data_IF_876380547318
#
_entry.id   IF_876380547318
#
_cell.length_a   1.000
_cell.length_b   1.000
_cell.length_c   1.000
_cell.angle_alpha   90.00
_cell.angle_beta   90.00
_cell.angle_gamma   90.00
#
_symmetry.space_group_name_H-M   'P 1'
#
loop_
_entity.id
_entity.type
_entity.pdbx_description
1 polymer ?
#
# COMPACT_ATOMS: atom_id res chain seq x y z
N UNK A 1 -21.49 18.50 -5.17
CA UNK A 1 -21.10 17.59 -4.11
C UNK A 1 -19.45 16.97 -4.27
N UNK A 2 -19.15 17.57 -3.48
CA UNK A 2 -17.72 17.21 -3.19
C UNK A 2 -17.70 15.53 -2.61
N UNK A 3 -17.05 14.69 -3.46
CA UNK A 3 -17.16 13.29 -3.61
C UNK A 3 -16.02 13.10 -2.57
N UNK A 4 -16.27 12.29 -1.42
CA UNK A 4 -14.88 11.88 -0.89
C UNK A 4 -14.76 10.25 -1.33
N UNK A 5 -13.37 9.43 -0.58
CA UNK A 5 -13.25 8.39 -0.76
C UNK A 5 -13.75 7.80 -0.20
N UNK A 6 -14.79 6.61 -0.22
CA UNK A 6 -15.62 5.51 0.03
C UNK A 6 -15.21 4.52 0.21
N UNK A 7 -15.66 3.63 0.91
CA UNK A 7 -15.44 2.09 0.74
C UNK A 7 -16.92 1.61 0.95
N UNK A 8 -17.10 0.44 -0.63
CA UNK A 8 -18.67 0.02 -0.71
C UNK A 8 -18.10 -1.39 -1.05
N UNK A 9 -19.31 -2.27 -0.32
CA UNK A 9 -18.98 -4.34 0.29
C UNK A 9 -19.87 -4.70 -0.90
N UNK A 10 -19.59 -5.50 -1.71
CA UNK A 10 -20.83 -6.39 -2.52
C UNK A 10 -20.25 -7.57 -2.60
N UNK A 11 -20.88 -8.64 -2.30
CA UNK A 11 -20.70 -10.14 -2.43
C UNK A 11 -19.46 -10.53 -1.50
N UNK A 12 -19.38 -9.63 -0.10
CA UNK A 12 -18.06 -9.98 -0.01
C UNK A 12 -16.97 -9.35 -0.46
N UNK A 13 -17.09 -8.64 -1.45
CA UNK A 13 -15.77 -7.87 -2.03
C UNK A 13 -15.72 -6.47 -1.90
N UNK A 14 -14.64 -5.76 -1.45
CA UNK A 14 -14.59 -4.56 -0.52
C UNK A 14 -14.59 -3.75 -1.85
N UNK A 15 -14.54 -2.68 -2.38
CA UNK A 15 -14.05 -2.08 -3.31
C UNK A 15 -13.96 -0.39 -3.04
N UNK A 16 -12.33 0.03 -3.09
CA UNK A 16 -12.29 1.48 -3.01
C UNK A 16 -13.24 2.31 -4.11
N UNK A 17 -13.68 3.24 -3.55
CA UNK A 17 -14.43 4.37 -4.64
C UNK A 17 -14.03 5.50 -4.46
N UNK A 18 -13.07 6.12 -5.85
CA UNK A 18 -12.53 7.18 -6.00
C UNK A 18 -13.39 8.45 -6.20
N UNK A 19 -13.79 9.56 -6.05
CA UNK A 19 -14.75 10.80 -5.82
C UNK A 19 -14.16 10.94 -7.42
N UNK A 20 -15.14 11.17 -8.40
CA UNK A 20 -15.48 11.83 -9.59
C UNK A 20 -14.31 13.02 -9.88
N UNK A 21 -14.55 13.86 -8.63
CA UNK A 21 -13.71 15.02 -8.25
C UNK A 21 -12.05 15.13 -8.51
N UNK A 22 -12.03 13.67 -8.69
CA UNK A 22 -10.29 13.62 -8.95
C UNK A 22 -9.83 12.93 -10.49
N UNK A 23 -10.55 12.50 -10.92
CA UNK A 23 -10.49 12.56 -12.48
C UNK A 23 -10.42 14.12 -13.23
N UNK A 24 -9.88 13.89 -14.19
CA UNK A 24 -9.30 15.35 -14.74
C UNK A 24 -8.81 16.05 -14.05
N UNK A 25 -8.06 15.51 -12.63
CA UNK A 25 -7.31 16.86 -11.93
C UNK A 25 -6.16 16.48 -10.96
N UNK A 26 -6.51 15.84 -10.09
CA UNK A 26 -6.00 14.95 -9.23
C UNK A 26 -4.87 13.61 -9.59
N UNK A 27 -5.89 12.95 -10.05
CA UNK A 27 -5.26 11.89 -10.64
C UNK A 27 -4.69 11.79 -11.64
N UNK A 28 -4.77 12.62 -12.75
CA UNK A 28 -4.35 13.31 -13.76
C UNK A 28 -3.11 13.65 -13.39
N UNK A 29 -3.18 14.69 -12.65
CA UNK A 29 -1.52 14.99 -12.17
C UNK A 29 0.03 14.56 -11.30
N UNK A 30 -1.11 13.31 -10.90
CA UNK A 30 -0.76 12.39 -10.01
C UNK A 30 -0.02 11.13 -11.35
N UNK A 31 -0.20 11.18 -11.87
CA UNK A 31 -0.21 10.06 -13.09
C UNK A 31 1.30 10.79 -14.10
N UNK A 32 0.94 12.08 -14.91
CA UNK A 32 2.08 12.80 -14.85
C UNK A 32 3.19 12.56 -14.37
N UNK A 33 2.80 13.00 -12.88
CA UNK A 33 3.86 12.91 -11.54
C UNK A 33 5.31 11.67 -11.55
N UNK A 34 4.31 10.54 -11.93
CA UNK A 34 5.02 9.14 -11.87
C UNK A 34 5.74 8.73 -13.48
N UNK A 35 5.14 9.46 -14.22
CA UNK A 35 5.14 9.26 -15.91
C UNK A 35 6.51 10.11 -16.08
N UNK A 36 6.70 11.33 -15.53
CA UNK A 36 8.13 12.32 -15.03
C UNK A 36 8.99 11.67 -14.25
N UNK A 37 9.02 10.58 -13.80
CA UNK A 37 9.70 10.19 -12.57
C UNK A 37 10.48 9.14 -13.33
N UNK A 38 9.69 8.39 -14.11
CA UNK A 38 10.46 7.23 -14.27
C UNK A 38 10.79 7.42 -15.56
N UNK A 39 10.67 8.38 -16.34
CA UNK A 39 11.24 9.41 -17.69
C UNK A 39 12.81 9.43 -16.98
N UNK A 40 13.08 9.84 -16.22
CA UNK A 40 13.84 10.64 -15.27
C UNK A 40 14.29 12.04 -15.89
N UNK A 41 12.78 12.90 -16.08
CA UNK A 41 12.28 13.91 -16.63
C UNK A 41 12.50 15.26 -15.23
N UNK A 42 12.39 14.36 -13.77
CA UNK A 42 12.48 15.38 -12.86
C UNK A 42 13.15 14.58 -11.45
N UNK A 43 14.00 15.16 -10.87
CA UNK A 43 14.63 14.61 -9.52
C UNK A 43 13.97 14.25 -8.89
N UNK A 44 14.56 12.65 -7.52
CA UNK A 44 14.01 12.36 -6.98
C UNK A 44 13.78 13.12 -5.77
N UNK A 45 14.19 13.85 -5.50
CA UNK A 45 13.50 15.73 -4.47
C UNK A 45 12.55 16.09 -4.94
N UNK A 46 12.24 16.42 -6.09
CA UNK A 46 11.39 16.80 -6.83
C UNK A 46 10.28 16.26 -7.00
N UNK A 47 10.16 14.72 -6.73
CA UNK A 47 9.01 13.70 -6.69
C UNK A 47 8.17 13.72 -5.64
N UNK A 48 9.67 13.47 -4.75
CA UNK A 48 9.14 13.85 -3.01
C UNK A 48 8.03 15.18 -2.72
N UNK A 49 8.90 15.99 -3.40
CA UNK A 49 8.16 17.40 -2.93
C UNK A 49 6.74 17.68 -3.54
N UNK A 50 6.72 16.99 -4.84
CA UNK A 50 5.16 17.20 -5.45
C UNK A 50 4.62 16.23 -4.64
N UNK A 51 4.93 14.89 -4.56
CA UNK A 51 3.85 13.96 -3.76
C UNK A 51 3.69 14.45 -2.38
N UNK A 52 4.28 14.93 -1.49
CA UNK A 52 4.01 15.78 -0.36
C UNK A 52 2.95 16.83 -0.61
N UNK A 53 2.79 17.52 -1.85
CA UNK A 53 2.10 18.44 -2.46
C UNK A 53 0.30 18.18 -2.25
N UNK A 54 0.64 17.40 -3.26
CA UNK A 54 -0.69 16.03 -3.07
C UNK A 54 -1.04 15.30 -2.14
N UNK A 55 -0.36 14.96 -1.36
CA UNK A 55 -0.58 14.61 0.28
C UNK A 55 -1.82 15.56 1.25
N UNK A 56 -0.89 17.13 0.52
CA UNK A 56 -1.80 17.90 1.60
C UNK A 56 -2.83 19.12 0.63
N UNK A 57 -3.30 18.81 -0.62
CA UNK A 57 -4.26 19.00 -1.44
C UNK A 57 -5.31 17.95 -0.93
N UNK A 58 -5.14 16.76 -0.80
CA UNK A 58 -6.07 15.77 -0.75
C UNK A 58 -5.48 14.72 0.61
N UNK A 59 -6.10 14.80 1.63
CA UNK A 59 -5.51 13.93 2.46
C UNK A 59 -5.95 12.48 2.79
N UNK A 60 -7.00 12.04 1.82
CA UNK A 60 -8.00 10.71 1.09
C UNK A 60 -6.76 10.37 0.44
N UNK A 61 -6.16 10.77 -0.25
CA UNK A 61 -5.15 9.97 -1.33
C UNK A 61 -4.30 9.27 -1.23
N UNK A 62 -4.73 7.74 -1.05
CA UNK A 62 -3.63 6.80 -0.16
C UNK A 62 -2.70 6.59 -1.44
N UNK A 63 -2.58 6.69 -2.50
CA UNK A 63 -1.21 6.30 -3.45
C UNK A 63 -0.25 7.15 -3.00
N UNK A 64 -0.49 8.30 -3.32
CA UNK A 64 0.60 9.53 -2.88
C UNK A 64 1.86 9.25 -1.46
N UNK A 65 1.25 8.58 -0.38
CA UNK A 65 1.43 7.61 0.70
C UNK A 65 2.36 6.49 0.31
N UNK A 66 1.43 5.50 -0.50
CA UNK A 66 2.46 4.40 -1.12
C UNK A 66 4.00 4.38 -1.96
N UNK A 67 3.28 5.76 -2.80
CA UNK A 67 4.51 6.02 -3.37
C UNK A 67 5.68 6.55 -2.90
N UNK A 68 5.54 7.91 -1.51
CA UNK A 68 6.32 8.12 -1.07
C UNK A 68 7.20 6.93 -0.20
N UNK A 69 6.76 6.20 0.65
CA UNK A 69 7.15 4.69 0.82
C UNK A 69 8.12 3.85 0.10
N UNK A 70 7.57 3.72 -1.01
CA UNK A 70 8.62 3.09 -2.03
C UNK A 70 10.11 3.83 -2.36
N UNK A 71 9.96 5.30 -2.60
CA UNK A 71 10.96 6.11 -2.78
C UNK A 71 12.19 6.00 -1.01
N UNK A 72 11.14 5.86 -0.23
CA UNK A 72 12.03 5.98 1.38
C UNK A 72 12.80 4.12 1.19
N UNK A 73 12.04 2.95 0.82
CA UNK A 73 12.32 2.46 0.58
C UNK A 73 14.11 1.92 -0.51
N UNK A 74 13.90 2.81 -1.48
CA UNK A 74 14.94 2.74 -2.68
C UNK A 74 16.37 3.88 -1.64
N UNK A 75 15.50 4.58 -0.95
CA UNK A 75 16.81 4.95 -0.06
C UNK A 75 17.16 4.64 1.01
N UNK A 76 17.24 3.47 1.21
CA UNK A 76 17.60 2.89 2.55
C UNK A 76 16.56 3.27 3.70
N UNK A 77 15.83 4.16 3.63
CA UNK A 77 15.31 4.87 5.13
C UNK A 77 13.96 4.12 5.08
N UNK A 78 13.94 2.82 5.98
CA UNK A 78 12.81 1.79 6.33
C UNK A 78 11.75 2.81 7.31
N UNK A 79 12.18 3.44 8.28
CA UNK A 79 11.19 4.03 9.13
C UNK A 79 10.41 5.25 8.72
N UNK A 80 11.18 6.01 7.62
CA UNK A 80 10.39 7.11 6.96
C UNK A 80 9.36 5.94 5.81
N UNK A 81 9.75 4.63 5.13
CA UNK A 81 9.35 4.29 4.39
C UNK A 81 7.76 3.80 5.48
N UNK A 82 8.10 3.09 6.30
CA UNK A 82 6.81 2.26 7.36
C UNK A 82 5.87 3.51 7.51
N UNK A 83 5.98 4.93 8.07
CA UNK A 83 5.65 5.92 8.55
C UNK A 83 5.15 6.62 7.28
N UNK A 84 5.09 6.64 5.93
CA UNK A 84 4.31 6.78 4.88
C UNK A 84 3.70 6.04 4.61
N UNK A 85 3.61 4.31 4.51
CA UNK A 85 2.46 3.39 4.13
C UNK A 85 1.70 3.14 5.21
N UNK A 86 2.01 3.59 6.34
CA UNK A 86 0.96 3.99 7.74
C UNK A 86 -0.01 4.41 7.43
N UNK A 87 0.52 6.11 6.93
CA UNK A 87 -0.31 7.05 6.78
C UNK A 87 -1.58 6.83 5.82
N UNK A 88 -0.97 6.18 5.07
CA UNK A 88 -2.01 5.74 3.59
C UNK A 88 -2.84 4.18 4.23
N UNK A 89 -2.25 3.70 4.78
CA UNK A 89 -3.20 2.39 5.59
C UNK A 89 -4.09 3.21 6.31
N UNK A 90 -3.69 4.29 7.41
CA UNK A 90 -4.62 4.90 8.01
C UNK A 90 -6.04 5.24 7.49
N UNK A 91 -5.71 6.16 6.24
CA UNK A 91 -6.86 6.20 5.52
C UNK A 91 -7.92 5.08 4.90
N UNK A 92 -7.31 3.84 4.65
CA UNK A 92 -8.04 3.08 4.39
C UNK A 92 -8.81 2.00 5.31
N UNK A 93 -8.16 1.45 6.32
CA UNK A 93 -8.72 1.52 7.49
C UNK A 93 -9.78 1.80 8.12
N UNK A 94 -9.49 3.46 8.17
CA UNK A 94 -10.77 4.47 8.66
C UNK A 94 -12.23 4.20 7.96
N UNK A 95 -12.02 3.67 6.57
CA UNK A 95 -13.34 3.58 5.63
C UNK A 95 -13.76 2.07 5.75
N UNK A 96 -12.81 1.24 5.57
CA UNK A 96 -13.39 -0.19 6.28
C UNK A 96 -14.10 -0.56 6.98
N UNK A 97 -15.07 -1.30 6.62
CA UNK A 97 -16.00 -1.57 7.86
C UNK A 97 -15.60 -2.16 8.76
N UNK A 98 -15.27 -2.05 10.03
CA UNK A 98 -15.36 -2.79 11.22
C UNK A 98 -15.80 -4.35 11.03
N UNK A 99 -14.97 -5.57 11.43
CA UNK A 99 -15.03 -6.72 11.16
C UNK A 99 -15.56 -7.30 9.68
N UNK A 100 -15.07 -6.21 8.79
CA UNK A 100 -15.09 -6.67 7.32
C UNK A 100 -13.75 -7.90 6.98
N UNK A 101 -14.21 -9.18 6.79
CA UNK A 101 -13.67 -10.20 6.14
C UNK A 101 -13.33 -10.53 5.11
N UNK A 102 -13.62 -9.94 4.04
CA UNK A 102 -14.02 -9.87 2.40
C UNK A 102 -12.60 -9.49 2.08
N UNK A 103 -12.73 -9.82 0.62
CA UNK A 103 -11.47 -9.64 -0.14
C UNK A 103 -11.19 -7.71 -0.74
N UNK A 104 -10.07 -7.22 -0.75
CA UNK A 104 -9.91 -6.58 -1.40
C UNK A 104 -8.82 -6.78 -2.65
N UNK A 105 -9.36 -7.05 -3.80
CA UNK A 105 -9.21 -7.56 -4.75
C UNK A 105 -8.10 -6.44 -5.95
N UNK A 106 -6.83 -7.06 -6.02
CA UNK A 106 -6.09 -5.93 -7.43
C UNK A 106 -6.92 -5.93 -8.33
N UNK A 107 -7.92 -6.47 -8.79
CA UNK A 107 -8.58 -6.28 -10.44
C UNK A 107 -9.22 -4.93 -10.76
N UNK A 108 -9.48 -4.63 -8.71
CA UNK A 108 -10.24 -2.97 -9.43
C UNK A 108 -9.12 -2.05 -9.19
N UNK A 109 -9.09 -0.93 -9.79
CA UNK A 109 -7.85 -0.19 -10.27
C UNK A 109 -7.73 0.47 -8.48
N UNK A 110 -9.36 1.21 -7.59
CA UNK A 110 -9.12 1.98 -7.15
C UNK A 110 -8.55 0.92 -5.49
N UNK A 111 -8.68 0.19 -5.72
CA UNK A 111 -7.60 -1.07 -4.29
C UNK A 111 -6.27 -1.04 -4.24
N UNK A 112 -5.99 -0.58 -5.64
CA UNK A 112 -4.74 -0.78 -5.82
C UNK A 112 -3.43 -0.01 -5.02
N UNK A 113 -4.23 1.34 -4.73
CA UNK A 113 -3.48 2.32 -3.65
C UNK A 113 -3.07 1.48 -2.22
N UNK A 114 -3.97 0.88 -1.68
CA UNK A 114 -4.01 0.62 -0.70
C UNK A 114 -3.33 -0.85 -0.42
N UNK A 115 -3.42 -1.60 -1.67
CA UNK A 115 -3.01 -3.05 -0.93
C UNK A 115 -1.53 -2.56 -1.64
N UNK A 116 -1.00 -1.35 -2.82
CA UNK A 116 0.35 -0.86 -2.42
C UNK A 116 0.86 -0.52 -1.17
N UNK A 117 0.05 0.47 -0.77
CA UNK A 117 0.79 0.51 0.74
C UNK A 117 0.74 -0.25 1.84
N UNK A 118 -0.04 -1.71 1.59
CA UNK A 118 0.02 -2.42 2.60
C UNK A 118 1.45 -3.30 2.15
N UNK A 119 1.90 -3.45 1.19
CA UNK A 119 2.79 -4.32 0.72
C UNK A 119 4.24 -3.49 0.96
N UNK A 120 3.90 -1.67 1.08
CA UNK A 120 5.37 -1.19 1.30
C UNK A 120 5.46 -1.38 2.88
N UNK A 121 4.10 -1.10 4.01
CA UNK A 121 4.40 -1.29 4.96
C UNK A 121 5.05 -2.93 5.40
N UNK A 122 4.57 -4.04 4.53
CA UNK A 122 5.65 -5.30 5.01
C UNK A 122 6.97 -5.26 4.82
N UNK A 123 7.24 -4.00 3.24
CA UNK A 123 8.84 -4.49 2.90
C UNK A 123 9.28 -3.56 3.83
N UNK A 124 9.11 -2.38 4.70
CA UNK A 124 9.44 -1.54 5.69
C UNK A 124 9.62 -2.22 6.77
N UNK A 125 8.52 -3.33 7.38
CA UNK A 125 9.11 -3.90 8.68
C UNK A 125 9.83 -5.07 8.82
N UNK A 126 10.18 -5.70 7.72
CA UNK A 126 11.13 -6.84 7.27
C UNK A 126 12.46 -5.86 7.30
N UNK A 127 12.96 -4.66 6.69
CA UNK A 127 13.99 -3.88 6.72
C UNK A 127 14.34 -3.97 8.11
N UNK A 128 13.24 -3.00 8.97
CA UNK A 128 13.32 -2.87 9.92
C UNK A 128 13.80 -3.77 11.18
N UNK A 129 13.78 -5.25 10.61
CA UNK A 129 13.88 -7.05 11.53
C UNK A 129 12.40 -6.36 12.40
N UNK A 130 11.47 -6.11 12.27
CA UNK A 130 10.00 -6.06 12.38
C UNK A 130 9.25 -7.57 12.35
N UNK A 131 10.00 -8.28 12.21
CA UNK A 131 9.62 -9.80 11.40
C UNK A 131 7.70 -10.07 11.82
N UNK A 132 7.11 -10.09 13.05
CA UNK A 132 6.46 -10.45 13.61
C UNK A 132 5.39 -9.61 12.77
N UNK A 133 5.26 -8.16 12.73
CA UNK A 133 4.54 -7.07 12.14
C UNK A 133 4.58 -7.77 10.37
N UNK A 134 6.13 -8.09 10.29
CA UNK A 134 5.97 -8.23 8.40
C UNK A 134 4.92 -9.50 8.41
N UNK A 135 5.15 -10.29 9.22
CA UNK A 135 3.85 -11.49 9.05
C UNK A 135 2.70 -11.18 9.03
N UNK A 136 2.51 -10.28 10.07
CA UNK A 136 0.71 -10.28 10.21
C UNK A 136 0.34 -9.57 9.12
N UNK A 137 1.00 -8.66 8.87
CA UNK A 137 0.76 -7.82 7.26
C UNK A 137 0.75 -8.66 5.78
N UNK A 138 1.98 -9.67 5.89
CA UNK A 138 1.66 -9.90 4.96
C UNK A 138 0.15 -11.61 4.81
N UNK A 139 -0.10 -11.86 5.84
CA UNK A 139 -1.58 -12.74 6.18
C UNK A 139 -2.72 -11.77 5.84
N UNK A 140 -2.33 -10.60 6.40
CA UNK A 140 -3.64 -9.83 6.09
C UNK A 140 -4.00 -9.40 4.03
N UNK A 141 -2.58 -9.13 3.77
CA UNK A 141 -2.78 -8.57 2.46
C UNK A 141 -3.24 -9.89 1.72
N UNK A 142 -2.61 -10.96 2.13
CA UNK A 142 -3.15 -12.74 1.27
C UNK A 142 -4.50 -12.83 1.64
N UNK A 143 -5.03 -12.59 2.64
CA UNK A 143 -6.65 -12.78 3.10
C UNK A 143 -7.37 -11.89 2.06
N UNK A 144 -7.00 -10.44 1.93
CA UNK A 144 -7.85 -9.61 1.09
C UNK A 144 -7.49 -9.81 -0.23
N UNK A 145 -6.09 -10.06 -0.62
CA UNK A 145 -5.89 -10.29 -2.16
C UNK A 145 -4.83 -11.72 -2.61
N UNK A 146 -5.85 -13.03 -2.84
CA UNK A 146 -5.52 -14.25 -2.39
C UNK A 146 -4.45 -14.54 -3.67
N UNK A 147 -4.88 -14.07 -4.88
CA UNK A 147 -3.97 -13.82 -5.90
C UNK A 147 -2.63 -12.99 -5.80
N UNK A 148 -2.15 -12.47 -4.97
CA UNK A 148 -1.14 -12.09 -4.46
C UNK A 148 -0.08 -11.24 -5.40
N UNK A 149 -1.02 -10.24 -6.15
CA UNK A 149 -0.21 -9.77 -7.59
C UNK A 149 1.43 -8.82 -7.23
N UNK A 150 1.60 -8.85 -5.56
CA UNK A 150 2.73 -8.21 -5.31
C UNK A 150 3.63 -9.20 -5.00
N UNK A 151 3.44 -9.99 -5.03
CA UNK A 151 4.09 -11.25 -4.27
C UNK A 151 4.41 -11.58 -2.81
N UNK A 152 3.89 -11.26 -1.87
CA UNK A 152 4.00 -11.20 -0.23
C UNK A 152 4.36 -12.45 -0.22
N UNK A 153 3.64 -13.70 -0.48
CA UNK A 153 3.88 -15.14 0.60
C UNK A 153 5.06 -15.55 -0.23
N UNK A 154 5.78 -14.88 -1.00
CA UNK A 154 7.38 -15.45 -0.99
C UNK A 154 8.18 -14.99 0.33
N UNK A 155 7.64 -13.69 1.22
CA UNK A 155 8.45 -13.28 1.75
C UNK A 155 8.03 -13.86 3.27
N UNK A 156 7.00 -14.37 3.29
CA UNK A 156 6.53 -14.98 4.76
C UNK A 156 7.25 -16.40 5.07
N UNK A 157 7.43 -17.18 4.54
CA UNK A 157 8.26 -18.25 4.61
C UNK A 157 9.87 -17.57 5.18
N UNK A 158 10.40 -16.66 4.57
CA UNK A 158 11.80 -16.13 5.53
C UNK A 158 11.43 -15.57 6.42
N UNK A 159 10.29 -14.40 6.53
CA UNK A 159 10.10 -14.01 7.68
C UNK A 159 9.64 -14.53 8.81
N UNK A 160 9.16 -15.91 8.81
CA UNK A 160 9.00 -16.91 9.95
C UNK A 160 10.20 -17.82 10.38
N UNK A 161 11.12 -18.21 9.10
CA UNK A 161 12.60 -18.34 9.61
C UNK A 161 13.05 -17.36 10.66
N UNK A 162 12.97 -16.28 10.46
CA UNK A 162 13.60 -14.98 11.54
C UNK A 162 13.03 -15.34 12.97
N UNK A 163 12.09 -15.90 12.81
CA UNK A 163 11.00 -15.41 14.26
C UNK A 163 11.21 -16.92 15.10
N UNK A 164 11.40 -17.98 14.11
CA UNK A 164 11.70 -19.25 14.82
C UNK A 164 10.85 -20.13 14.41
N UNK A 165 10.18 -19.90 13.98
CA UNK A 165 8.27 -20.44 13.20
C UNK A 165 9.03 -21.49 12.20
N UNK A 166 10.17 -22.01 12.48
CA UNK A 166 10.96 -23.47 11.50
C UNK A 166 9.51 -24.31 11.25
N UNK A 167 8.50 -24.57 11.70
CA UNK A 167 7.58 -25.85 11.22
C UNK A 167 6.69 -25.40 10.13
N UNK A 168 5.85 -24.06 11.06
CA UNK A 168 5.73 -23.15 9.91
C UNK A 168 5.68 -23.01 8.75
N UNK A 169 7.30 -22.03 8.57
CA UNK A 169 7.98 -21.87 7.42
C UNK A 169 8.60 -23.23 6.38
N UNK A 170 8.61 -24.28 7.32
CA UNK A 170 8.56 -25.58 6.51
C UNK A 170 7.65 -26.15 5.69
N UNK A 171 6.33 -25.85 6.12
CA UNK A 171 4.88 -26.03 5.61
C UNK A 171 4.76 -25.42 4.21
N UNK A 172 5.38 -23.54 4.27
CA UNK A 172 4.84 -22.86 3.49
C UNK A 172 6.07 -22.86 2.04
N UNK A 173 6.94 -23.47 2.30
CA UNK A 173 8.17 -23.58 1.44
C UNK A 173 7.97 -24.78 0.67
N UNK A 174 7.16 -25.73 1.39
CA UNK A 174 6.52 -26.76 0.25
C UNK A 174 6.08 -27.10 -0.74
#
# INVERSE_FOLDING_TARGET
MTGKLRFEVNDNQGCFIFPETWFGSLLDEFEELIDAYDADEISETSYINKLRRLARQENDFIDVHAHLAYVFLEQNAPRKALNAALKGLAVGNRLIPEGFSGRIIWIHPDNRPFLRALYAAILANAHLRRHQDAIMLIEKILDYNPEDNHGARWLLGPELLRTGAHEQARHILQ
#
